data_IF_535315611211
#
_entry.id   IF_535315611211
#
_cell.length_a   1.000
_cell.length_b   1.000
_cell.length_c   1.000
_cell.angle_alpha   90.00
_cell.angle_beta   90.00
_cell.angle_gamma   90.00
#
_symmetry.space_group_name_H-M   'P 1'
#
loop_
_entity.id
_entity.type
_entity.pdbx_description
1 polymer ?
#
# COMPACT_ATOMS: atom_id res chain seq x y z
N UNK A 1 5.02 -29.16 3.25
CA UNK A 1 6.00 -28.63 3.65
C UNK A 1 5.47 -28.27 4.71
N UNK A 2 6.46 -28.41 6.17
CA UNK A 2 5.73 -27.94 7.40
C UNK A 2 5.28 -26.28 7.34
N UNK A 3 4.22 -26.21 7.86
CA UNK A 3 3.74 -24.70 7.56
C UNK A 3 4.75 -23.45 8.44
N UNK A 4 5.20 -24.13 9.62
CA UNK A 4 6.62 -23.52 10.22
C UNK A 4 7.45 -23.15 9.41
N UNK A 5 8.37 -23.95 8.31
CA UNK A 5 9.18 -23.62 7.38
C UNK A 5 8.73 -22.63 6.29
N UNK A 6 7.64 -22.66 5.92
CA UNK A 6 6.99 -21.62 5.38
C UNK A 6 6.91 -20.06 5.97
N UNK A 7 6.59 -20.00 7.09
CA UNK A 7 6.50 -19.40 8.07
C UNK A 7 7.77 -18.27 8.30
N UNK A 8 9.08 -19.24 8.66
CA UNK A 8 10.28 -18.94 8.76
C UNK A 8 11.03 -18.20 7.61
N UNK A 9 10.71 -18.85 6.34
CA UNK A 9 11.16 -18.29 5.46
C UNK A 9 10.51 -16.87 4.80
N UNK A 10 9.24 -16.84 5.34
CA UNK A 10 8.77 -15.66 4.89
C UNK A 10 9.03 -14.69 5.62
N UNK A 11 9.42 -14.52 7.24
CA UNK A 11 10.03 -13.73 7.46
C UNK A 11 11.43 -13.42 7.16
N UNK A 12 12.35 -13.73 7.05
CA UNK A 12 13.74 -14.14 6.86
C UNK A 12 13.73 -13.72 5.54
N UNK A 13 12.28 -13.61 4.14
CA UNK A 13 12.57 -12.66 3.04
C UNK A 13 12.25 -11.36 3.56
N UNK A 14 11.25 -11.26 4.59
CA UNK A 14 10.32 -9.48 4.71
C UNK A 14 11.98 -8.89 5.43
N UNK A 15 12.53 -9.57 6.40
CA UNK A 15 13.69 -8.83 7.17
C UNK A 15 14.80 -8.76 5.92
N UNK A 16 15.11 -9.64 5.57
CA UNK A 16 16.04 -9.26 4.11
C UNK A 16 15.76 -8.22 3.05
N UNK A 17 14.50 -8.00 2.54
CA UNK A 17 13.65 -6.86 2.07
C UNK A 17 13.78 -5.44 2.68
N UNK A 18 13.74 -5.40 4.06
CA UNK A 18 13.99 -4.38 4.67
C UNK A 18 15.26 -4.17 5.00
N UNK A 19 16.63 -4.71 5.26
CA UNK A 19 17.86 -4.72 5.19
C UNK A 19 18.37 -4.26 3.30
N UNK A 20 17.74 -4.37 2.76
CA UNK A 20 18.39 -4.42 1.14
C UNK A 20 17.76 -2.79 0.94
N UNK A 21 16.07 -2.99 1.42
CA UNK A 21 15.43 -1.22 1.11
C UNK A 21 16.34 -0.35 1.50
N UNK A 22 17.17 -0.88 3.04
CA UNK A 22 18.06 0.18 3.28
C UNK A 22 19.28 0.82 2.30
N UNK A 23 19.88 -0.15 1.85
CA UNK A 23 21.14 -0.44 1.01
C UNK A 23 20.64 0.88 -0.15
N UNK A 24 19.72 0.44 -0.82
CA UNK A 24 19.47 0.76 -1.88
C UNK A 24 18.57 2.23 -1.98
N UNK A 25 18.07 2.98 -0.72
CA UNK A 25 17.59 3.72 -0.48
C UNK A 25 16.12 3.75 -1.41
N UNK A 26 15.25 2.70 -1.30
CA UNK A 26 13.74 2.70 -1.75
C UNK A 26 13.37 2.04 -0.76
N UNK A 27 12.00 2.85 -0.68
CA UNK A 27 10.63 2.46 0.26
C UNK A 27 10.91 1.06 0.06
N UNK A 28 10.76 0.50 1.38
CA UNK A 28 10.54 -1.15 2.17
C UNK A 28 9.17 -1.80 1.58
N UNK A 29 7.95 -1.08 1.45
CA UNK A 29 7.00 -1.79 0.51
C UNK A 29 7.02 -1.82 -0.94
N UNK A 30 7.84 -0.81 -1.86
CA UNK A 30 8.11 -1.50 -3.04
C UNK A 30 8.66 -2.55 -3.43
N UNK A 31 10.11 -3.20 -3.02
CA UNK A 31 10.65 -4.15 -2.40
C UNK A 31 9.99 -5.31 -2.17
N UNK A 32 8.86 -5.13 -1.12
CA UNK A 32 7.98 -6.17 -0.73
C UNK A 32 7.25 -6.89 -1.90
N UNK A 33 6.51 -5.73 -2.22
CA UNK A 33 5.57 -5.61 -3.67
C UNK A 33 6.41 -6.79 -4.76
N UNK A 34 7.50 -6.20 -5.20
CA UNK A 34 8.02 -6.86 -6.43
C UNK A 34 8.32 -8.27 -5.58
N UNK A 35 9.19 -8.33 -4.77
CA UNK A 35 8.99 -10.05 -4.22
C UNK A 35 8.57 -11.17 -4.11
N UNK A 36 7.07 -10.16 -3.38
CA UNK A 36 5.64 -10.67 -2.86
C UNK A 36 4.71 -11.43 -4.82
N UNK A 37 5.59 -9.95 -5.61
CA UNK A 37 4.52 -10.42 -6.50
C UNK A 37 5.40 -11.62 -7.51
N UNK A 38 6.90 -11.39 -7.68
CA UNK A 38 7.46 -12.75 -8.11
C UNK A 38 7.75 -14.26 -7.32
N UNK A 39 6.90 -14.02 -5.88
CA UNK A 39 6.94 -15.33 -5.47
C UNK A 39 5.32 -15.78 -6.13
N UNK A 40 4.32 -14.75 -5.68
CA UNK A 40 3.04 -14.61 -6.25
C UNK A 40 2.95 -15.54 -7.58
N UNK A 41 3.97 -15.26 -8.29
CA UNK A 41 4.10 -16.15 -9.89
C UNK A 41 4.89 -17.68 -9.65
N UNK A 42 5.31 -18.03 -8.41
CA UNK A 42 5.66 -19.63 -8.56
C UNK A 42 4.52 -20.55 -8.65
N UNK A 43 4.84 -21.68 -9.12
CA UNK A 43 3.50 -22.81 -9.29
C UNK A 43 3.74 -23.33 -7.79
N UNK A 44 5.05 -23.76 -7.18
CA UNK A 44 5.12 -24.07 -5.63
C UNK A 44 3.93 -23.88 -4.90
N UNK A 45 4.17 -22.55 -5.12
CA UNK A 45 3.58 -21.46 -3.50
C UNK A 45 1.57 -21.70 -4.27
N UNK A 46 0.95 -22.34 -3.41
CA UNK A 46 -0.36 -22.55 -4.17
C UNK A 46 -1.23 -20.67 -3.53
N UNK A 47 -2.28 -20.73 -4.52
CA UNK A 47 -2.76 -19.55 -4.64
C UNK A 47 -3.24 -19.15 -2.93
N UNK A 48 -2.64 -18.65 -2.34
CA UNK A 48 -3.61 -18.23 -0.71
C UNK A 48 -3.81 -16.66 -1.13
N UNK A 49 -5.49 -17.06 -0.83
CA UNK A 49 -6.40 -15.53 -1.67
C UNK A 49 -6.39 -15.03 0.49
N UNK A 50 -6.24 -14.46 0.23
CA UNK A 50 -6.32 -13.50 1.68
C UNK A 50 -7.60 -12.48 1.07
N UNK A 51 -8.55 -12.52 2.19
CA UNK A 51 -10.22 -12.18 1.64
C UNK A 51 -9.45 -10.01 1.92
N UNK A 52 -9.81 -9.70 1.05
CA UNK A 52 -9.62 -7.87 0.96
C UNK A 52 -9.75 -7.08 2.38
N UNK A 53 -11.26 -8.07 3.04
CA UNK A 53 -11.59 -7.40 4.04
C UNK A 53 -10.61 -7.82 5.52
N UNK A 54 -10.54 -8.37 5.34
CA UNK A 54 -9.01 -8.64 6.50
C UNK A 54 -8.07 -8.00 6.28
N UNK A 55 -7.51 -7.23 5.45
CA UNK A 55 -6.55 -6.71 5.36
C UNK A 55 -6.98 -5.25 5.32
N UNK A 56 -8.27 -4.16 5.10
CA UNK A 56 -8.82 -3.67 5.08
C UNK A 56 -9.44 -3.43 6.33
N UNK A 57 -9.64 -4.25 7.20
CA UNK A 57 -10.19 -3.66 8.72
C UNK A 57 -9.71 -4.24 9.76
N UNK A 58 -8.21 -5.32 9.71
CA UNK A 58 -7.38 -5.17 11.02
C UNK A 58 -6.31 -5.07 10.14
N UNK A 59 -5.44 -4.92 9.24
CA UNK A 59 -4.13 -4.14 8.55
C UNK A 59 -4.23 -2.72 8.60
N UNK A 60 -5.07 -2.11 7.90
CA UNK A 60 -5.38 -1.08 7.43
C UNK A 60 -5.20 0.12 8.56
N UNK A 61 -5.92 -0.15 9.21
CA UNK A 61 -6.63 0.69 10.94
C UNK A 61 -5.23 1.06 11.82
N UNK A 62 -4.61 -0.16 11.97
CA UNK A 62 -3.21 0.00 12.97
C UNK A 62 -2.07 0.73 12.31
N UNK A 63 -2.12 0.25 10.70
CA UNK A 63 -1.30 1.27 10.08
C UNK A 63 -1.17 2.44 9.82
N UNK A 64 -2.65 2.87 9.51
CA UNK A 64 -2.94 4.71 9.73
C UNK A 64 -3.03 5.07 11.04
N UNK A 65 -3.01 4.44 12.09
CA UNK A 65 -3.54 5.05 13.19
C UNK A 65 -1.80 5.07 13.59
N UNK A 66 -0.47 4.13 13.02
CA UNK A 66 0.88 4.57 13.62
C UNK A 66 1.51 5.46 12.60
N UNK A 67 0.78 6.16 11.64
CA UNK A 67 1.10 7.65 10.71
C UNK A 67 0.82 8.33 11.39
N UNK A 68 -0.17 8.44 11.37
CA UNK A 68 -0.56 9.70 12.07
C UNK A 68 -0.36 9.98 13.51
N UNK A 69 -0.20 8.82 14.54
CA UNK A 69 0.83 9.31 15.66
C UNK A 69 2.30 9.62 15.83
N UNK A 70 2.78 9.39 14.67
CA UNK A 70 4.40 9.81 14.23
C UNK A 70 4.05 11.30 13.74
N UNK A 71 2.59 12.00 13.61
CA UNK A 71 2.93 13.27 12.96
C UNK A 71 2.88 14.28 13.99
N UNK A 72 3.85 15.13 13.70
CA UNK A 72 3.95 16.69 15.10
C UNK A 72 2.61 16.99 14.89
N UNK A 73 2.05 17.12 16.03
CA UNK A 73 0.87 17.53 15.91
C UNK A 73 1.08 19.27 16.06
N UNK A 74 1.71 19.45 16.49
CA UNK A 74 1.97 21.09 16.54
C UNK A 74 2.30 21.97 15.15
N UNK A 75 3.41 21.26 14.42
CA UNK A 75 3.42 21.40 13.17
C UNK A 75 2.67 21.65 12.20
N UNK A 76 1.54 20.50 12.04
CA UNK A 76 0.28 20.04 11.66
C UNK A 76 -0.63 21.69 11.79
N UNK A 77 -0.95 21.69 12.92
CA UNK A 77 -1.71 22.56 13.71
C UNK A 77 -1.33 24.27 12.63
N UNK A 78 0.26 24.33 13.05
CA UNK A 78 0.47 25.45 12.38
C UNK A 78 0.66 25.78 10.43
N UNK A 79 0.33 24.62 9.75
CA UNK A 79 0.16 24.53 8.17
C UNK A 79 -1.23 23.95 7.89
N UNK A 80 -2.11 23.65 8.88
CA UNK A 80 -3.29 23.10 9.16
C UNK A 80 -4.54 23.75 7.82
N UNK A 81 -3.95 25.09 7.29
CA UNK A 81 -4.60 25.48 6.05
C UNK A 81 -3.96 25.01 4.73
N UNK A 82 -2.79 25.60 5.12
CA UNK A 82 -1.90 24.84 3.28
C UNK A 82 -1.90 23.02 3.04
N UNK A 83 -2.03 22.18 4.50
CA UNK A 83 -2.69 21.01 4.02
C UNK A 83 -3.70 20.51 4.23
N UNK A 84 -4.46 21.74 4.17
CA UNK A 84 -6.25 20.69 4.06
C UNK A 84 -6.78 21.77 2.39
N UNK A 85 -5.78 22.56 2.03
CA UNK A 85 -5.60 22.63 0.95
C UNK A 85 -4.94 21.83 -0.07
N UNK A 86 -4.05 21.14 0.14
CA UNK A 86 -3.48 20.46 -0.44
C UNK A 86 -3.71 18.63 -0.21
N UNK A 87 -4.89 18.56 0.70
CA UNK A 87 -5.57 17.31 1.39
C UNK A 87 -6.48 16.99 0.28
N UNK A 88 -7.54 18.15 0.31
CA UNK A 88 -9.22 17.92 0.07
C UNK A 88 -9.12 18.64 -1.53
N UNK A 89 -9.16 19.51 -1.69
CA UNK A 89 -9.35 19.65 -3.36
C UNK A 89 -8.42 19.35 -4.18
N UNK A 90 -7.09 19.08 -4.08
CA UNK A 90 -6.11 18.28 -5.03
C UNK A 90 -6.42 16.99 -5.07
N UNK A 91 -6.73 15.92 -3.73
CA UNK A 91 -7.19 14.37 -3.72
C UNK A 91 -8.44 14.48 -4.49
N UNK A 92 -9.62 15.53 -4.76
CA UNK A 92 -10.73 15.40 -5.27
C UNK A 92 -10.25 15.36 -6.89
N UNK A 93 -9.48 16.18 -7.09
CA UNK A 93 -8.60 16.70 -8.65
C UNK A 93 -7.77 15.43 -9.00
N UNK A 94 -7.00 14.73 -8.27
CA UNK A 94 -6.32 13.83 -9.05
C UNK A 94 -7.15 12.89 -8.74
N UNK A 95 -7.88 12.19 -8.16
CA UNK A 95 -8.86 10.82 -8.19
C UNK A 95 -9.71 11.12 -9.55
N UNK A 96 -10.22 12.19 -9.65
CA UNK A 96 -11.39 12.64 -11.15
C UNK A 96 -10.31 12.68 -12.44
N UNK A 97 -9.50 13.06 -12.29
CA UNK A 97 -8.25 12.84 -13.62
C UNK A 97 -7.57 11.61 -13.25
N UNK A 98 -7.63 10.67 -12.55
CA UNK A 98 -7.28 9.31 -12.66
C UNK A 98 -8.54 8.35 -13.23
N UNK A 99 -9.56 8.47 -12.38
CA UNK A 99 -10.92 8.13 -13.23
C UNK A 99 -11.30 8.30 -14.44
N UNK A 100 -11.36 9.79 -15.07
CA UNK A 100 -11.21 9.54 -16.56
C UNK A 100 -10.06 9.53 -17.08
N UNK A 101 -8.99 9.07 -17.30
CA UNK A 101 -7.71 8.56 -17.45
C UNK A 101 -8.15 7.05 -17.51
N UNK A 102 -8.67 6.65 -16.75
CA UNK A 102 -9.36 4.79 -16.72
C UNK A 102 -10.33 4.69 -17.57
N UNK A 103 -11.69 5.60 -17.17
CA UNK A 103 -12.89 5.16 -18.02
C UNK A 103 -12.34 5.21 -19.62
N UNK A 104 -11.21 6.69 -19.64
CA UNK A 104 -10.92 6.36 -21.68
C UNK A 104 -10.27 5.10 -22.11
N UNK A 105 -9.35 4.64 -21.20
CA UNK A 105 -9.10 3.64 -21.56
C UNK A 105 -9.33 1.89 -21.63
N UNK A 106 -10.47 2.79 -20.32
CA UNK A 106 -11.21 1.00 -20.07
C UNK A 106 -12.44 1.41 -20.44
N UNK A 107 -13.18 1.62 -21.37
CA UNK A 107 -14.16 1.96 -20.93
C UNK A 107 -15.48 0.82 -20.05
N UNK A 108 -15.39 0.03 -20.07
CA UNK A 108 -15.82 -1.12 -19.15
C UNK A 108 -16.14 -0.72 -17.69
N UNK A 109 -15.31 -0.01 -17.26
CA UNK A 109 -15.20 1.02 -16.05
C UNK A 109 -15.99 2.32 -15.95
N UNK A 110 -16.93 2.07 -15.60
CA UNK A 110 -17.12 3.77 -15.19
C UNK A 110 -16.98 4.33 -14.40
N UNK A 111 -17.31 5.95 -15.04
CA UNK A 111 -16.82 7.31 -14.02
C UNK A 111 -16.72 6.62 -12.26
N UNK A 112 -18.00 6.51 -11.84
CA UNK A 112 -18.13 6.48 -10.33
C UNK A 112 -17.18 5.52 -9.68
N UNK A 113 -17.31 4.50 -10.85
CA UNK A 113 -16.03 2.91 -10.07
C UNK A 113 -14.32 3.57 -10.34
N UNK A 114 -14.08 4.44 -10.83
CA UNK A 114 -13.01 5.01 -11.17
C UNK A 114 -12.43 6.35 -10.16
N UNK A 115 -13.30 7.05 -9.47
CA UNK A 115 -13.13 8.03 -8.76
C UNK A 115 -13.69 7.43 -7.27
#
# INVERSE_FOLDING_TARGET
>A
MDPLLIAVAGMLIIVACQFVAHKVRVASPLILLVVGLAIGFLPQVGAIEIEPHIVLEMVLPPLLFSAAVRMPTMDFRREMQAVAMLAIPLVFLSAFAVGFVINWLVPAISLPWGV
#
